data_IF_292535787191
#
_entry.id   IF_292535787191
#
_cell.length_a   1.000
_cell.length_b   1.000
_cell.length_c   1.000
_cell.angle_alpha   90.00
_cell.angle_beta   90.00
_cell.angle_gamma   90.00
#
_symmetry.space_group_name_H-M   'P 1'
#
loop_
_entity.id
_entity.type
_entity.pdbx_description
1 polymer ?
#
# COMPACT_ATOMS: atom_id res chain seq x y z
N UNK A 1 43.90 -45.06 -20.08
CA UNK A 1 44.54 -44.95 -18.74
C UNK A 1 43.28 -43.84 -18.21
N UNK A 2 42.10 -45.21 -17.17
CA UNK A 2 42.29 -45.26 -15.73
C UNK A 2 41.97 -44.01 -14.74
N UNK A 3 40.88 -44.38 -14.67
CA UNK A 3 40.21 -44.48 -13.80
C UNK A 3 40.08 -43.84 -12.55
N UNK A 4 38.85 -43.40 -11.67
CA UNK A 4 38.70 -43.27 -10.18
C UNK A 4 37.24 -42.61 -10.18
N UNK A 5 35.63 -42.96 -10.04
CA UNK A 5 35.83 -43.79 -8.88
C UNK A 5 35.32 -43.38 -7.51
N UNK A 6 33.79 -43.48 -7.11
CA UNK A 6 33.33 -42.99 -6.03
C UNK A 6 33.16 -44.05 -5.06
N UNK A 7 32.93 -43.85 -3.71
CA UNK A 7 32.86 -44.50 -2.61
C UNK A 7 32.12 -43.39 -1.66
N UNK A 8 30.76 -43.25 -1.06
CA UNK A 8 30.61 -43.97 0.23
C UNK A 8 29.65 -44.07 0.55
N UNK A 9 28.39 -45.38 0.58
CA UNK A 9 27.29 -45.61 1.14
C UNK A 9 27.53 -46.57 2.45
N UNK A 10 26.42 -46.46 3.75
CA UNK A 10 26.10 -47.24 4.65
C UNK A 10 26.85 -47.21 5.79
N UNK A 11 25.80 -46.79 6.95
CA UNK A 11 25.33 -47.84 8.30
C UNK A 11 24.30 -47.23 9.26
N UNK A 12 23.20 -47.47 8.76
CA UNK A 12 22.43 -49.07 9.64
C UNK A 12 21.97 -48.23 11.04
N UNK A 13 20.65 -48.80 11.39
CA UNK A 13 19.76 -48.18 12.38
C UNK A 13 20.18 -49.50 13.45
N UNK A 14 19.59 -48.48 14.64
CA UNK A 14 19.31 -49.60 15.64
C UNK A 14 19.44 -49.10 17.36
N UNK A 15 18.27 -48.50 17.78
CA UNK A 15 17.91 -48.90 19.29
C UNK A 15 17.04 -48.42 19.67
N UNK A 16 15.92 -49.84 20.03
CA UNK A 16 14.71 -48.80 20.64
C UNK A 16 14.73 -49.39 21.89
N UNK A 17 13.71 -49.23 22.95
CA UNK A 17 13.00 -49.64 24.28
C UNK A 17 13.59 -48.85 25.25
N UNK A 18 13.08 -47.99 25.94
CA UNK A 18 12.33 -47.78 27.04
C UNK A 18 12.01 -49.12 28.29
N UNK A 19 12.58 -48.27 29.47
CA UNK A 19 11.60 -48.24 30.32
C UNK A 19 11.93 -47.23 31.98
N UNK A 20 10.78 -46.50 31.83
CA UNK A 20 9.92 -46.22 33.38
C UNK A 20 10.54 -45.68 34.55
N UNK A 21 10.19 -44.49 34.89
CA UNK A 21 9.69 -43.79 36.00
C UNK A 21 9.05 -42.78 36.12
N UNK A 22 7.51 -41.85 35.95
CA UNK A 22 6.85 -41.67 37.15
C UNK A 22 6.84 -40.41 37.56
N UNK A 23 6.21 -39.24 37.19
CA UNK A 23 6.52 -37.95 37.73
C UNK A 23 4.95 -37.35 37.32
N UNK A 24 3.67 -37.24 37.90
CA UNK A 24 2.55 -36.34 37.57
C UNK A 24 2.98 -35.13 37.87
N UNK A 25 2.08 -34.22 37.49
CA UNK A 25 1.61 -32.98 38.11
C UNK A 25 2.30 -31.63 36.56
N UNK A 26 1.78 -30.57 35.91
CA UNK A 26 0.16 -30.23 36.07
C UNK A 26 0.29 -29.84 35.14
N UNK A 27 -1.26 -28.73 34.47
CA UNK A 27 -1.30 -28.66 33.45
C UNK A 27 -1.64 -26.91 33.90
N UNK A 28 -1.18 -26.30 33.68
CA UNK A 28 -1.22 -24.82 33.43
C UNK A 28 -1.56 -23.59 32.24
N UNK A 29 -2.53 -23.65 31.80
CA UNK A 29 -3.09 -22.88 30.88
C UNK A 29 -2.88 -21.30 31.31
N UNK A 30 -1.59 -21.23 31.17
CA UNK A 30 -1.02 -19.51 30.83
C UNK A 30 -2.49 -18.95 29.59
N UNK A 31 -3.66 -18.88 29.71
CA UNK A 31 -4.29 -17.85 29.33
C UNK A 31 -3.90 -16.34 29.86
N UNK A 32 -2.79 -15.76 29.15
CA UNK A 32 -2.57 -14.28 28.82
C UNK A 32 -4.02 -13.63 27.34
N UNK A 33 -4.98 -13.35 28.21
CA UNK A 33 -5.83 -12.25 27.61
C UNK A 33 -4.71 -11.01 27.07
N UNK A 34 -4.85 -11.47 25.68
CA UNK A 34 -4.27 -10.29 25.10
C UNK A 34 -5.57 -8.94 25.25
N UNK A 35 -5.23 -7.78 26.09
CA UNK A 35 -6.45 -6.96 26.33
C UNK A 35 -6.06 -6.49 24.98
N UNK A 36 -6.71 -6.29 24.21
CA UNK A 36 -7.20 -5.74 22.38
C UNK A 36 -7.84 -4.24 23.51
N UNK A 37 -6.73 -3.58 23.71
CA UNK A 37 -6.77 -1.76 24.01
C UNK A 37 -7.23 -1.49 22.36
N UNK A 38 -8.97 -1.28 22.83
CA UNK A 38 -9.21 -0.55 21.90
C UNK A 38 -8.75 1.14 21.30
N UNK A 39 -7.91 1.14 20.61
CA UNK A 39 -7.72 2.35 20.59
C UNK A 39 -8.90 3.13 19.96
N UNK A 40 -9.15 4.01 20.64
CA UNK A 40 -10.01 4.94 20.71
C UNK A 40 -9.47 5.83 19.37
N UNK A 41 -10.34 5.25 18.75
CA UNK A 41 -9.49 6.55 16.90
C UNK A 41 -9.93 7.57 17.20
N UNK A 42 -9.25 8.80 17.15
CA UNK A 42 -9.86 9.83 17.13
C UNK A 42 -9.91 9.78 15.52
N UNK A 43 -10.64 11.16 15.18
CA UNK A 43 -10.97 11.38 13.50
C UNK A 43 -9.54 11.53 13.01
N UNK A 44 -9.05 10.76 12.26
CA UNK A 44 -7.98 11.13 11.11
C UNK A 44 -8.41 11.98 10.01
N UNK A 45 -7.37 12.76 9.33
CA UNK A 45 -7.39 13.26 8.26
C UNK A 45 -6.90 12.35 6.92
N UNK A 46 -7.76 12.19 5.97
CA UNK A 46 -7.43 10.96 4.67
C UNK A 46 -7.35 11.83 3.12
N UNK A 47 -5.95 11.42 3.00
CA UNK A 47 -5.61 11.87 1.51
C UNK A 47 -5.83 11.37 0.90
N UNK A 48 -6.68 11.12 -0.32
CA UNK A 48 -6.96 10.02 -1.58
C UNK A 48 -6.44 10.94 -2.67
N UNK A 49 -4.72 10.20 -3.26
CA UNK A 49 -4.32 10.83 -4.33
C UNK A 49 -4.56 9.66 -5.71
N UNK A 50 -5.77 10.00 -6.42
CA UNK A 50 -5.82 8.93 -8.03
C UNK A 50 -5.25 10.05 -9.46
N UNK A 51 -4.30 9.06 -9.99
CA UNK A 51 -4.09 9.35 -10.81
C UNK A 51 -4.75 8.36 -11.75
N UNK A 52 -5.84 8.29 -12.27
CA UNK A 52 -6.52 7.55 -12.95
C UNK A 52 -7.51 8.70 -14.35
N UNK A 53 -6.79 8.90 -15.47
CA UNK A 53 -7.09 9.82 -16.15
C UNK A 53 -9.00 9.67 -16.63
N UNK A 54 -9.32 7.97 -16.47
CA UNK A 54 -10.60 7.80 -16.80
C UNK A 54 -11.69 8.08 -15.49
N UNK A 55 -12.63 9.12 -15.60
CA UNK A 55 -13.30 9.21 -14.93
C UNK A 55 -14.72 8.42 -14.44
N UNK A 56 -14.99 8.06 -13.05
CA UNK A 56 -15.98 7.39 -13.26
C UNK A 56 -15.17 6.04 -13.12
N UNK A 57 -13.92 5.87 -13.55
CA UNK A 57 -13.24 4.86 -14.33
C UNK A 57 -13.24 3.79 -12.86
N UNK A 58 -12.75 2.83 -13.19
CA UNK A 58 -12.52 1.48 -12.16
C UNK A 58 -11.60 1.81 -10.80
N UNK A 59 -10.53 2.44 -11.00
CA UNK A 59 -9.62 3.36 -10.00
C UNK A 59 -10.31 3.85 -8.81
N UNK A 60 -11.39 4.99 -9.70
CA UNK A 60 -12.02 6.16 -9.16
C UNK A 60 -13.57 5.29 -8.19
N UNK A 61 -13.94 4.21 -8.94
CA UNK A 61 -14.81 3.72 -8.07
C UNK A 61 -14.67 2.66 -6.54
N UNK A 62 -12.97 2.24 -6.75
CA UNK A 62 -12.21 1.96 -5.76
C UNK A 62 -12.17 2.93 -4.56
N UNK A 63 -11.60 3.97 -5.28
CA UNK A 63 -11.27 5.45 -4.50
C UNK A 63 -12.88 5.78 -3.51
N UNK A 64 -14.04 6.11 -4.43
CA UNK A 64 -14.65 6.43 -3.91
C UNK A 64 -15.62 5.33 -2.99
N UNK A 65 -15.64 3.98 -3.11
CA UNK A 65 -15.49 3.20 -1.74
C UNK A 65 -14.87 3.35 -0.79
N UNK A 66 -13.78 3.69 -0.59
CA UNK A 66 -13.01 3.60 0.10
C UNK A 66 -13.17 4.90 0.97
N UNK A 67 -13.18 5.99 0.73
CA UNK A 67 -13.93 7.15 1.12
C UNK A 67 -15.12 7.61 1.76
N UNK A 68 -16.14 6.62 1.12
CA UNK A 68 -17.28 6.19 1.89
C UNK A 68 -16.96 5.40 3.19
N UNK A 69 -16.25 4.12 3.52
CA UNK A 69 -15.97 3.62 4.38
C UNK A 69 -15.46 4.51 5.51
N UNK A 70 -14.68 5.37 4.91
CA UNK A 70 -13.92 6.29 5.99
C UNK A 70 -14.73 7.42 6.59
N UNK A 71 -15.74 7.99 5.77
CA UNK A 71 -16.27 8.85 6.27
C UNK A 71 -17.90 8.46 6.77
N UNK A 72 -17.67 7.17 6.56
CA UNK A 72 -18.69 6.62 8.01
C UNK A 72 -18.41 6.32 8.86
N UNK A 73 -17.14 5.90 8.98
CA UNK A 73 -16.12 5.76 10.37
C UNK A 73 -15.61 7.49 10.92
N UNK A 74 -16.35 8.22 10.69
CA UNK A 74 -15.93 9.66 11.02
C UNK A 74 -14.59 10.62 10.99
N UNK A 75 -13.70 9.50 9.82
CA UNK A 75 -12.85 10.43 9.24
C UNK A 75 -13.01 11.62 8.34
N UNK A 76 -11.81 12.36 8.24
CA UNK A 76 -12.33 13.18 7.36
C UNK A 76 -11.17 12.64 5.66
N UNK A 77 -12.44 13.21 4.89
CA UNK A 77 -11.57 12.43 3.48
C UNK A 77 -11.46 13.57 2.63
N UNK A 78 -10.52 14.21 1.96
CA UNK A 78 -9.91 15.11 0.58
C UNK A 78 -9.95 13.67 -0.45
N UNK A 79 -10.26 13.95 -1.57
CA UNK A 79 -9.73 13.14 -2.98
C UNK A 79 -9.15 14.28 -3.83
N UNK A 80 -8.30 13.99 -4.25
CA UNK A 80 -7.54 14.49 -5.17
C UNK A 80 -7.17 13.54 -6.45
N UNK A 81 -7.79 13.98 -8.24
CA UNK A 81 -7.41 13.33 -9.17
C UNK A 81 -6.14 14.29 -9.41
N UNK A 82 -5.30 13.80 -9.29
CA UNK A 82 -3.87 14.42 -9.77
C UNK A 82 -3.45 14.83 -11.15
N UNK A 83 -4.47 14.42 -12.55
CA UNK A 83 -4.59 14.73 -13.79
C UNK A 83 -5.09 15.97 -13.81
N UNK A 84 -5.96 16.48 -12.64
CA UNK A 84 -6.77 17.93 -12.80
C UNK A 84 -5.66 19.32 -12.38
N UNK A 85 -4.68 18.43 -11.99
CA UNK A 85 -2.91 19.59 -11.58
C UNK A 85 -1.99 19.68 -12.60
N UNK A 86 -1.73 20.90 -12.39
CA UNK A 86 -0.46 20.92 -13.76
C UNK A 86 0.86 20.92 -12.56
N UNK A 87 1.51 19.74 -12.91
CA UNK A 87 2.78 18.74 -11.99
C UNK A 87 3.95 18.52 -12.91
N UNK A 88 4.44 19.95 -13.10
CA UNK A 88 5.58 19.74 -14.22
C UNK A 88 6.89 18.63 -13.64
N UNK A 89 7.45 17.88 -14.31
CA UNK A 89 8.64 17.14 -14.26
C UNK A 89 9.50 17.26 -13.48
N UNK A 90 10.43 16.52 -12.78
CA UNK A 90 11.46 17.03 -11.98
C UNK A 90 12.61 17.70 -12.64
N UNK A 91 13.36 18.42 -11.94
CA UNK A 91 14.06 19.51 -13.04
C UNK A 91 15.44 20.10 -11.89
N UNK A 92 16.21 20.24 -12.56
CA UNK A 92 17.46 21.18 -11.60
C UNK A 92 17.06 21.98 -10.77
N UNK A 93 15.98 23.32 -10.85
CA UNK A 93 15.76 24.15 -10.26
C UNK A 93 14.93 23.29 -8.56
N UNK A 94 14.40 21.80 -8.82
CA UNK A 94 13.93 21.61 -7.67
C UNK A 94 14.79 20.64 -6.52
N UNK A 95 16.27 20.44 -6.89
CA UNK A 95 17.15 20.38 -6.49
C UNK A 95 17.07 21.51 -4.99
N UNK A 96 16.60 22.61 -5.04
CA UNK A 96 16.31 23.48 -3.51
C UNK A 96 15.17 23.22 -3.54
N UNK A 97 14.78 23.63 -2.29
CA UNK A 97 13.72 23.41 -1.37
C UNK A 97 12.87 24.56 -1.73
N UNK A 98 10.96 24.70 -1.90
CA UNK A 98 10.49 26.28 -2.15
C UNK A 98 9.55 25.67 -1.16
N UNK A 99 8.86 26.39 -0.16
CA UNK A 99 7.74 26.08 0.76
C UNK A 99 6.74 27.17 0.34
N UNK A 100 6.80 27.59 -0.94
CA UNK A 100 5.62 28.81 -1.53
C UNK A 100 4.47 27.79 -2.72
N UNK A 101 3.38 28.07 -1.75
CA UNK A 101 2.48 26.93 -2.84
C UNK A 101 1.87 27.10 -3.78
N UNK A 102 2.39 28.93 -3.90
CA UNK A 102 2.13 29.76 -5.38
C UNK A 102 3.30 29.36 -6.65
N UNK A 103 4.28 28.64 -6.17
CA UNK A 103 4.79 28.02 -7.19
C UNK A 103 4.56 27.97 -8.55
N UNK A 104 5.94 27.53 -9.68
CA UNK A 104 5.08 27.79 -11.14
C UNK A 104 3.99 26.33 -11.46
N UNK A 105 3.86 25.73 -10.54
CA UNK A 105 2.45 24.78 -10.93
C UNK A 105 1.89 24.27 -9.45
N UNK A 106 1.06 22.81 -9.33
CA UNK A 106 0.43 22.67 -8.13
C UNK A 106 1.39 21.68 -7.80
N UNK A 107 2.12 21.23 -7.45
CA UNK A 107 3.04 19.67 -6.98
C UNK A 107 3.23 20.56 -5.21
N UNK A 108 3.74 21.50 -5.04
CA UNK A 108 4.09 21.94 -3.74
C UNK A 108 3.33 22.06 -2.87
N UNK A 109 1.40 22.41 -3.32
CA UNK A 109 0.15 22.42 -2.88
C UNK A 109 -0.34 21.18 -2.50
N UNK A 110 -0.04 20.10 -3.47
CA UNK A 110 -0.55 19.00 -3.36
C UNK A 110 0.57 18.01 -1.99
N UNK A 111 1.51 18.38 -2.08
CA UNK A 111 2.54 18.23 -1.23
C UNK A 111 2.03 18.16 -0.01
N UNK A 112 1.86 19.91 0.86
CA UNK A 112 1.26 20.54 1.86
C UNK A 112 0.23 19.52 2.33
N UNK A 113 -0.93 18.97 1.53
CA UNK A 113 -2.29 18.39 1.86
C UNK A 113 -1.15 17.27 2.20
N UNK A 114 -0.66 16.41 1.69
CA UNK A 114 -0.22 15.23 1.71
C UNK A 114 0.79 15.08 3.45
N UNK A 115 1.64 16.19 3.74
CA UNK A 115 2.39 16.71 4.76
C UNK A 115 0.86 16.81 6.24
N UNK A 116 -0.36 17.44 5.95
CA UNK A 116 -1.28 17.20 6.59
C UNK A 116 -1.91 16.25 7.18
N UNK A 117 -2.11 15.16 5.61
CA UNK A 117 -3.02 14.13 5.94
C UNK A 117 -2.42 12.99 7.41
N UNK A 118 -2.90 12.31 7.93
CA UNK A 118 -2.56 10.98 9.08
C UNK A 118 -2.02 9.51 7.93
N UNK A 119 -3.41 9.83 6.96
CA UNK A 119 -3.53 8.87 6.29
C UNK A 119 -3.51 9.42 4.51
N UNK A 120 -2.38 8.61 4.28
CA UNK A 120 -2.35 9.13 2.51
C UNK A 120 -3.35 7.42 1.50
N UNK A 121 -3.42 7.84 0.21
CA UNK A 121 -4.32 6.94 -0.40
C UNK A 121 -3.93 7.04 -1.53
N UNK A 122 -2.62 5.84 -2.56
CA UNK A 122 -2.12 6.22 -3.43
C UNK A 122 -3.19 5.20 -4.49
N UNK A 123 -3.57 6.35 -5.54
CA UNK A 123 -4.28 5.33 -6.23
C UNK A 123 -4.26 5.11 -8.23
N UNK A 124 -3.68 4.15 -8.36
CA UNK A 124 -3.23 4.04 -9.95
C UNK A 124 -3.56 3.32 -10.24
N UNK A 125 -4.01 3.14 -11.87
CA UNK A 125 -4.10 2.63 -12.78
C UNK A 125 -2.77 1.83 -13.42
N UNK A 126 -2.41 0.60 -13.63
CA UNK A 126 -1.66 -0.08 -14.36
C UNK A 126 -1.00 0.49 -15.55
N UNK A 127 -0.36 1.03 -16.32
CA UNK A 127 -0.15 1.41 -17.68
C UNK A 127 1.19 0.67 -18.08
N UNK A 128 1.29 -0.21 -18.68
CA UNK A 128 2.66 -0.88 -19.19
C UNK A 128 3.83 -1.25 -17.89
N UNK A 129 2.73 -2.07 -16.72
CA UNK A 129 2.92 -2.94 -15.67
C UNK A 129 3.62 -2.30 -15.02
N UNK A 130 3.09 -0.64 -14.55
CA UNK A 130 3.77 0.18 -13.56
C UNK A 130 2.55 1.12 -13.61
N UNK A 131 2.81 2.06 -12.35
CA UNK A 131 1.83 3.19 -12.35
C UNK A 131 2.11 4.23 -13.53
N UNK A 132 1.03 5.30 -13.50
CA UNK A 132 0.86 6.10 -14.28
C UNK A 132 2.49 7.31 -14.16
N UNK A 133 2.91 7.78 -15.44
CA UNK A 133 3.52 9.09 -14.94
C UNK A 133 3.60 9.87 -14.54
N UNK A 134 1.64 10.36 -14.52
CA UNK A 134 1.26 11.31 -13.67
C UNK A 134 1.34 10.99 -12.30
N UNK A 135 1.48 9.78 -11.51
CA UNK A 135 1.68 9.45 -10.17
C UNK A 135 3.59 9.75 -9.98
N UNK A 136 4.14 8.91 -11.14
CA UNK A 136 5.32 8.88 -10.87
C UNK A 136 5.78 10.48 -10.73
N UNK A 137 5.24 11.40 -12.07
CA UNK A 137 5.68 12.97 -11.88
C UNK A 137 5.04 13.57 -9.92
N UNK A 138 4.53 13.16 -9.56
CA UNK A 138 4.19 14.04 -8.20
C UNK A 138 5.17 13.27 -7.35
N UNK A 139 5.16 12.22 -7.14
CA UNK A 139 6.16 11.15 -6.42
C UNK A 139 7.49 11.99 -6.18
N UNK A 140 8.20 12.18 -7.74
CA UNK A 140 9.34 12.58 -7.80
C UNK A 140 9.24 14.01 -7.23
N UNK A 141 8.55 14.93 -7.49
CA UNK A 141 8.15 16.24 -6.97
C UNK A 141 8.30 15.70 -4.94
N UNK A 142 8.64 14.77 -4.41
CA UNK A 142 8.35 14.86 -3.20
C UNK A 142 9.55 14.97 -2.67
N UNK A 143 10.49 14.56 -3.63
CA UNK A 143 12.41 15.34 -3.33
C UNK A 143 12.50 16.70 -2.52
N UNK A 144 13.44 16.88 -1.65
CA UNK A 144 13.27 17.72 -0.56
C UNK A 144 12.06 17.83 0.86
N UNK A 145 11.19 17.35 0.48
CA UNK A 145 9.67 17.13 1.48
C UNK A 145 9.43 15.70 2.24
N UNK A 146 10.31 14.91 1.95
CA UNK A 146 10.58 13.35 2.33
C UNK A 146 10.42 13.63 4.24
N UNK A 147 10.91 14.82 4.86
CA UNK A 147 10.74 14.87 6.48
C UNK A 147 9.29 15.28 6.96
N UNK A 148 8.78 15.70 5.50
CA UNK A 148 7.41 16.41 6.20
C UNK A 148 6.21 15.36 6.08
N UNK A 149 6.63 14.11 5.30
CA UNK A 149 6.25 12.96 5.18
C UNK A 149 5.87 12.02 5.96
N UNK A 150 6.69 12.21 7.32
CA UNK A 150 6.55 11.22 8.10
C UNK A 150 5.43 10.58 8.91
N UNK A 151 5.86 9.60 9.62
CA UNK A 151 4.68 8.77 10.31
C UNK A 151 3.06 8.62 9.48
N UNK A 152 3.64 8.28 8.39
CA UNK A 152 2.51 8.41 7.61
C UNK A 152 2.16 6.91 7.31
N UNK A 153 0.40 6.80 7.01
CA UNK A 153 -0.07 5.47 7.02
C UNK A 153 -0.63 5.48 5.50
N UNK A 154 0.08 4.79 4.64
CA UNK A 154 -0.40 4.21 3.71
C UNK A 154 -1.34 3.46 2.88
N UNK A 155 -2.05 3.20 2.41
CA UNK A 155 -3.13 2.51 1.53
C UNK A 155 -3.12 2.78 -0.06
N UNK A 156 -2.61 1.74 -0.79
CA UNK A 156 -2.63 1.90 -2.76
C UNK A 156 -4.21 1.15 -2.85
N UNK A 157 -4.75 1.74 -4.41
CA UNK A 157 -5.40 1.57 -4.99
C UNK A 157 -4.92 1.01 -6.16
N UNK A 158 -4.94 -0.02 -6.50
CA UNK A 158 -4.28 -0.56 -8.15
C UNK A 158 -5.31 -1.18 -8.88
N UNK A 159 -5.77 -0.72 -10.03
CA UNK A 159 -6.49 -1.51 -11.40
C UNK A 159 -5.70 -1.68 -12.55
N UNK A 160 -5.82 -2.81 -12.97
CA UNK A 160 -4.90 -3.57 -14.35
C UNK A 160 -6.22 -4.42 -15.04
N UNK A 161 -5.86 -4.06 -16.20
CA UNK A 161 -6.76 -5.13 -17.71
C UNK A 161 -6.41 -6.02 -17.18
N UNK A 162 -5.05 -6.74 -17.49
CA UNK A 162 -4.51 -7.47 -17.15
C UNK A 162 -5.44 -8.42 -16.17
N UNK A 163 -5.72 -10.12 -16.44
CA UNK A 163 -6.03 -10.73 -15.38
C UNK A 163 -5.43 -11.44 -14.35
N UNK A 164 -3.87 -11.19 -14.57
CA UNK A 164 -2.99 -11.97 -13.81
C UNK A 164 -2.62 -10.44 -12.95
N UNK A 165 -2.58 -11.06 -11.41
CA UNK A 165 -2.24 -10.29 -10.31
C UNK A 165 -0.89 -9.83 -10.64
N UNK A 166 -0.09 -10.38 -10.71
CA UNK A 166 1.67 -9.68 -10.93
C UNK A 166 1.45 -8.83 -11.81
N UNK A 167 0.44 -8.83 -12.65
CA UNK A 167 0.21 -7.45 -13.31
C UNK A 167 0.44 -5.97 -12.36
N UNK A 168 0.20 -5.72 -10.94
CA UNK A 168 -0.31 -4.47 -10.18
C UNK A 168 1.69 -4.59 -9.28
N UNK A 169 2.34 -5.81 -9.60
CA UNK A 169 3.21 -5.97 -8.96
C UNK A 169 4.41 -4.62 -9.01
N UNK A 170 4.51 -4.44 -10.06
CA UNK A 170 5.51 -3.05 -10.63
C UNK A 170 5.28 -1.80 -9.74
N UNK A 171 3.95 -1.95 -10.08
CA UNK A 171 3.09 -0.39 -9.50
C UNK A 171 3.44 -0.60 -7.92
N UNK A 172 2.96 -1.96 -6.80
CA UNK A 172 3.15 -1.93 -5.61
C UNK A 172 4.29 -1.85 -5.27
N UNK A 173 5.68 -2.09 -5.71
CA UNK A 173 6.74 -2.02 -5.50
C UNK A 173 7.52 -0.50 -5.93
N UNK A 174 6.99 -0.09 -6.80
CA UNK A 174 7.10 2.00 -7.11
C UNK A 174 6.59 1.99 -5.85
N UNK A 175 5.00 2.02 -5.17
CA UNK A 175 4.88 2.30 -4.09
C UNK A 175 5.17 2.30 -2.94
N UNK A 176 5.93 1.20 -2.65
CA UNK A 176 6.67 0.60 -1.84
C UNK A 176 8.66 1.35 -1.88
N UNK A 177 8.70 1.84 -2.70
CA UNK A 177 10.26 2.16 -2.78
C UNK A 177 10.20 3.21 -2.89
N UNK A 178 8.97 4.08 -3.20
CA UNK A 178 8.19 5.59 -2.46
C UNK A 178 8.45 5.51 -0.57
N UNK A 179 7.73 5.16 -0.18
CA UNK A 179 7.29 5.40 0.98
C UNK A 179 8.50 4.95 1.88
N UNK A 180 9.72 3.89 1.32
CA UNK A 180 10.60 3.56 1.84
C UNK A 180 12.18 4.85 1.90
N UNK A 181 11.68 5.76 1.27
CA UNK A 181 12.25 7.03 1.47
C UNK A 181 11.57 8.04 2.62
N UNK A 182 10.65 7.40 3.12
CA UNK A 182 9.42 8.23 4.25
C UNK A 182 10.20 8.19 5.55
N UNK A 183 10.12 8.78 6.62
CA UNK A 183 10.27 8.43 7.87
C UNK A 183 9.48 7.71 8.48
N UNK A 184 9.52 6.74 9.18
CA UNK A 184 8.20 6.58 9.90
C UNK A 184 6.86 5.94 9.30
N UNK A 185 7.38 5.91 7.87
CA UNK A 185 5.88 5.72 6.98
C UNK A 185 5.60 4.46 6.86
N UNK A 186 4.17 3.69 6.59
CA UNK A 186 4.11 2.31 6.63
C UNK A 186 2.80 2.00 5.90
N UNK A 187 3.01 0.97 5.07
CA UNK A 187 1.92 0.58 4.03
C UNK A 187 0.74 -0.19 5.34
N UNK A 188 -0.03 -0.13 4.74
CA UNK A 188 -1.08 -0.42 5.97
C UNK A 188 -2.43 -1.72 5.30
N UNK A 189 -2.53 -1.22 3.96
CA UNK A 189 -3.03 -2.15 2.94
C UNK A 189 -2.83 -1.79 1.67
N UNK A 190 -3.36 -3.00 0.49
CA UNK A 190 -3.57 -2.91 -0.71
C UNK A 190 -5.01 -3.16 -1.32
N UNK A 191 -5.68 -2.75 -1.67
CA UNK A 191 -6.94 -2.66 -2.72
C UNK A 191 -6.07 -3.61 -4.20
N UNK A 192 -6.55 -4.55 -4.55
CA UNK A 192 -6.36 -5.34 -6.03
C UNK A 192 -7.60 -5.37 -7.14
N UNK A 193 -7.30 -4.38 -8.01
CA UNK A 193 -8.69 -4.37 -9.14
C UNK A 193 -7.83 -4.99 -10.15
N UNK A 194 -7.46 -5.73 -10.09
CA UNK A 194 -7.13 -6.68 -11.61
C UNK A 194 -8.31 -7.13 -12.06
N UNK A 195 -8.06 -7.20 -13.61
CA UNK A 195 -8.94 -8.08 -14.66
C UNK A 195 -10.05 -6.85 -15.06
N UNK A 196 -10.29 -5.60 -15.07
CA UNK A 196 -10.93 -4.53 -14.78
C UNK A 196 -10.45 -4.04 -15.90
N UNK A 197 -11.16 -3.98 -17.36
CA UNK A 197 -10.39 -3.45 -18.44
C UNK A 197 -12.24 -2.34 -19.24
N UNK A 198 -13.24 -2.64 -18.91
CA UNK A 198 -13.85 -1.62 -19.04
C UNK A 198 -14.60 -0.78 -17.85
N UNK A 199 -15.56 0.61 -18.40
CA UNK A 199 -15.68 1.13 -17.47
C UNK A 199 -16.31 0.60 -16.58
N UNK A 200 -16.62 0.54 -14.99
CA UNK A 200 -17.60 0.35 -14.19
C UNK A 200 -17.43 -1.58 -13.76
N UNK A 201 -16.42 -2.06 -14.61
CA UNK A 201 -16.24 -3.55 -14.65
C UNK A 201 -15.69 -4.43 -13.39
N UNK A 202 -15.11 -2.81 -12.46
CA UNK A 202 -14.50 -3.38 -11.21
C UNK A 202 -16.07 -3.69 -10.43
N UNK A 203 -16.93 -3.61 -10.76
CA UNK A 203 -18.46 -3.71 -9.82
C UNK A 203 -18.45 -4.99 -9.68
N UNK A 204 -17.94 -5.94 -10.76
CA UNK A 204 -18.24 -7.20 -11.32
C UNK A 204 -17.49 -7.85 -10.03
N UNK A 205 -16.44 -7.73 -9.39
CA UNK A 205 -15.24 -7.70 -8.60
C UNK A 205 -15.51 -7.73 -6.76
N UNK A 206 -16.98 -7.95 -6.94
CA UNK A 206 -17.21 -7.93 -5.18
C UNK A 206 -16.12 -7.74 -4.06
N UNK A 207 -15.01 -8.67 -4.43
CA UNK A 207 -13.49 -8.53 -3.35
C UNK A 207 -13.01 -7.43 -3.41
N UNK A 208 -12.66 -6.62 -4.23
CA UNK A 208 -12.16 -5.69 -4.57
C UNK A 208 -12.84 -4.64 -4.16
N UNK A 209 -13.80 -4.53 -4.26
CA UNK A 209 -14.82 -3.16 -4.10
C UNK A 209 -15.36 -3.14 -2.22
N UNK A 210 -15.11 -4.47 -1.93
CA UNK A 210 -15.73 -4.46 -0.32
C UNK A 210 -14.43 -4.39 0.63
N UNK A 211 -13.05 -4.88 0.27
CA UNK A 211 -11.81 -4.65 0.48
C UNK A 211 -11.65 -3.17 0.82
N UNK A 212 -12.42 -1.94 -0.62
CA UNK A 212 -11.59 -0.49 -0.59
C UNK A 212 -12.86 -0.30 0.31
N UNK A 213 -14.02 -0.35 0.48
CA UNK A 213 -15.26 0.18 1.77
C UNK A 213 -14.27 0.15 2.94
N UNK A 214 -14.15 -1.67 3.34
CA UNK A 214 -13.26 -1.75 4.40
C UNK A 214 -12.62 -1.22 5.16
N UNK A 215 -11.14 -1.30 4.06
CA UNK A 215 -10.29 -0.47 4.47
C UNK A 215 -10.61 1.60 4.82
N UNK A 216 -11.26 1.68 4.32
CA UNK A 216 -11.80 3.09 4.18
C UNK A 216 -12.54 3.02 6.42
N UNK A 217 -12.71 2.16 6.50
CA UNK A 217 -13.52 2.04 7.15
C UNK A 217 -12.48 1.99 8.70
N UNK A 218 -12.50 1.54 8.41
CA UNK A 218 -10.73 0.71 9.73
C UNK A 218 -9.26 1.69 9.57
N UNK A 219 -9.56 2.45 8.68
CA UNK A 219 -8.12 3.71 8.25
C UNK A 219 -7.72 4.49 9.49
#
# INVERSE_FOLDING_TARGET
>A
MKTKLGLFVLMVAFFAVVCISCGKESSEKNTSSVNTEKVKSGSKSILILSSSPRRGGNSEILCNEFKKGAEEANHTVEMININDHDIQFFENKYYERSDNPEDADDAIRIIHKMAAADVIVLSSPVYFYSMTGQMKTLIDRVFKYEKDLKSKEFYYIITATDNNEEALEGTIQGFRGFIHCLYDSREIGIVRGFGARDSGSILKKPTAVQEAYEFGKNA
#
